data_IF_848195896842
#
_entry.id   IF_848195896842
#
_cell.length_a   1.000
_cell.length_b   1.000
_cell.length_c   1.000
_cell.angle_alpha   90.00
_cell.angle_beta   90.00
_cell.angle_gamma   90.00
#
_symmetry.space_group_name_H-M   'P 1'
#
loop_
_entity.id
_entity.type
_entity.pdbx_description
1 polymer ?
#
# COMPACT_ATOMS: atom_id res chain seq x y z
N UNK A 1 26.65 -14.45 -5.51
CA UNK A 1 24.67 -15.22 -4.69
C UNK A 1 23.63 -13.89 -5.42
N UNK A 2 23.83 -12.72 -5.44
CA UNK A 2 22.61 -12.19 -5.80
C UNK A 2 22.30 -12.07 -7.18
N UNK A 3 23.72 -12.05 -7.90
CA UNK A 3 23.95 -11.91 -9.67
C UNK A 3 23.01 -12.99 -10.74
N UNK A 4 23.16 -14.50 -9.64
CA UNK A 4 22.72 -15.89 -9.88
C UNK A 4 20.65 -15.86 -9.83
N UNK A 5 20.65 -14.78 -8.92
CA UNK A 5 18.94 -15.01 -8.57
C UNK A 5 18.38 -14.39 -9.65
N UNK A 6 18.58 -12.93 -10.33
CA UNK A 6 18.66 -12.58 -10.91
C UNK A 6 18.67 -12.73 -12.29
N UNK A 7 19.24 -13.39 -12.80
CA UNK A 7 19.35 -14.30 -14.31
C UNK A 7 18.27 -15.01 -13.99
N UNK A 8 17.42 -15.81 -13.64
CA UNK A 8 16.33 -16.84 -13.55
C UNK A 8 15.29 -16.07 -13.24
N UNK A 9 14.66 -14.43 -13.10
CA UNK A 9 13.74 -14.28 -12.78
C UNK A 9 13.64 -13.11 -14.15
N UNK A 10 11.94 -13.44 -14.45
CA UNK A 10 11.51 -12.13 -15.62
C UNK A 10 11.01 -11.04 -14.95
N UNK A 11 11.47 -9.87 -15.01
CA UNK A 11 10.94 -8.24 -13.91
C UNK A 11 10.39 -7.64 -15.29
N UNK A 12 9.21 -7.12 -15.04
CA UNK A 12 8.92 -5.97 -15.86
C UNK A 12 8.82 -4.36 -14.88
N UNK A 13 9.80 -3.86 -15.44
CA UNK A 13 9.58 -2.16 -14.87
C UNK A 13 8.57 -1.14 -15.37
N UNK A 14 8.16 -0.54 -14.56
CA UNK A 14 7.16 0.33 -14.61
C UNK A 14 7.32 2.24 -14.04
N UNK A 15 8.07 3.03 -14.53
CA UNK A 15 7.72 4.00 -13.76
C UNK A 15 6.55 4.70 -13.88
N UNK A 16 6.56 4.79 -11.85
CA UNK A 16 5.18 5.27 -11.32
C UNK A 16 5.75 7.00 -10.99
N UNK A 17 4.64 7.60 -11.61
CA UNK A 17 5.02 9.35 -11.38
C UNK A 17 3.75 9.47 -10.34
N UNK A 18 3.65 10.30 -9.31
CA UNK A 18 2.87 10.79 -8.79
C UNK A 18 2.62 12.25 -8.66
N UNK A 19 1.66 13.43 -9.04
CA UNK A 19 1.45 14.80 -8.81
C UNK A 19 0.71 15.02 -7.77
N UNK A 20 0.93 15.93 -7.15
CA UNK A 20 0.26 16.52 -5.88
C UNK A 20 -0.84 16.97 -6.30
N UNK A 21 -1.94 16.94 -5.90
CA UNK A 21 -3.48 17.80 -6.77
C UNK A 21 -3.71 18.73 -5.55
N UNK A 22 -3.43 18.31 -4.08
CA UNK A 22 -3.47 19.52 -2.75
C UNK A 22 -2.09 19.23 -2.12
N UNK A 23 -1.86 20.08 -1.16
CA UNK A 23 -1.00 20.15 -0.19
C UNK A 23 -0.62 18.76 0.18
N UNK A 24 0.66 18.26 0.46
CA UNK A 24 0.93 17.19 0.61
C UNK A 24 1.71 16.68 1.76
N UNK A 25 1.29 15.66 2.75
CA UNK A 25 1.97 15.47 3.67
C UNK A 25 2.69 13.90 4.29
N UNK A 26 3.74 13.54 3.98
CA UNK A 26 4.22 12.23 4.55
C UNK A 26 4.78 12.71 5.89
N UNK A 27 3.97 11.97 7.00
CA UNK A 27 5.03 12.27 8.30
C UNK A 27 6.38 11.38 8.54
N UNK A 28 7.16 11.89 9.23
CA UNK A 28 8.17 11.18 9.07
C UNK A 28 8.50 11.32 10.77
N UNK A 29 9.46 10.42 11.47
CA UNK A 29 9.48 10.58 13.28
C UNK A 29 10.04 11.85 13.46
N UNK A 30 9.11 12.54 14.67
CA UNK A 30 9.67 14.10 15.54
C UNK A 30 11.04 14.20 15.53
N UNK A 31 11.99 14.65 15.40
CA UNK A 31 13.43 15.20 16.02
C UNK A 31 13.11 15.63 16.95
N UNK A 32 13.12 15.08 18.64
CA UNK A 32 13.29 16.17 19.76
C UNK A 32 13.90 17.31 20.07
N UNK A 33 14.97 17.72 19.05
CA UNK A 33 15.85 18.58 19.11
C UNK A 33 15.27 19.68 18.23
N UNK A 34 14.38 19.18 17.12
CA UNK A 34 13.71 19.89 16.12
C UNK A 34 12.46 20.66 16.56
N UNK A 35 12.12 22.03 16.29
CA UNK A 35 10.81 22.66 16.43
C UNK A 35 9.65 22.74 15.24
N UNK A 36 10.39 21.58 14.62
CA UNK A 36 8.91 21.12 13.51
C UNK A 36 8.30 19.96 14.29
N UNK A 37 7.19 19.96 14.87
CA UNK A 37 6.24 18.92 15.26
C UNK A 37 6.00 18.03 14.28
N UNK A 38 5.72 18.13 13.09
CA UNK A 38 5.04 16.94 12.11
C UNK A 38 6.10 17.14 10.43
N UNK A 39 7.41 16.64 11.09
CA UNK A 39 8.67 16.82 9.69
C UNK A 39 7.38 16.07 7.94
N UNK A 40 7.97 16.47 7.39
CA UNK A 40 7.97 15.70 5.85
C UNK A 40 9.22 14.34 5.97
N UNK A 41 8.76 13.18 5.33
CA UNK A 41 9.58 12.27 5.21
C UNK A 41 10.63 12.56 4.24
N UNK A 42 11.90 12.55 4.62
CA UNK A 42 12.89 12.50 3.70
C UNK A 42 13.87 11.26 3.56
N UNK A 43 14.93 11.37 2.63
CA UNK A 43 15.70 9.97 2.09
C UNK A 43 17.45 10.89 1.85
N UNK A 44 18.23 11.11 2.48
CA UNK A 44 19.75 11.58 2.23
C UNK A 44 19.34 13.25 1.84
N UNK A 45 18.13 14.15 2.37
CA UNK A 45 17.97 14.98 2.35
C UNK A 45 16.76 15.44 1.04
N UNK A 46 16.11 14.60 0.39
CA UNK A 46 15.18 14.41 -0.64
C UNK A 46 14.04 13.82 -0.03
N UNK A 47 12.61 14.88 -0.41
CA UNK A 47 11.25 14.22 -0.06
C UNK A 47 11.02 13.12 -0.48
N UNK A 48 10.78 12.12 -0.26
CA UNK A 48 10.32 10.96 -0.61
C UNK A 48 8.77 10.49 -0.31
N UNK A 49 7.81 9.91 -1.19
CA UNK A 49 6.81 8.77 -0.92
C UNK A 49 7.04 7.43 -0.61
N UNK A 50 6.92 6.74 0.62
CA UNK A 50 7.93 5.60 0.85
C UNK A 50 7.16 4.62 0.53
N UNK A 51 7.73 3.65 -0.34
CA UNK A 51 7.38 2.22 -0.71
C UNK A 51 5.94 1.57 -0.21
N UNK A 52 6.44 1.68 1.10
CA UNK A 52 5.37 1.16 2.00
C UNK A 52 3.96 1.92 1.99
N UNK A 53 3.62 3.53 2.26
CA UNK A 53 2.89 4.01 1.89
C UNK A 53 1.85 3.61 0.86
N UNK A 54 2.66 3.61 -0.43
CA UNK A 54 2.30 3.49 -1.95
C UNK A 54 1.64 2.16 -1.57
N UNK A 55 2.16 0.76 -1.09
CA UNK A 55 2.05 -0.35 -1.08
C UNK A 55 0.50 -0.53 -0.23
N UNK A 56 0.36 0.38 0.68
CA UNK A 56 -0.98 0.13 2.09
C UNK A 56 -1.92 1.07 0.85
N UNK A 57 -1.81 1.98 0.44
CA UNK A 57 -2.94 2.72 -0.60
C UNK A 57 -3.24 1.55 -1.56
N UNK A 58 -2.37 1.17 -2.44
CA UNK A 58 -2.79 -0.08 -3.41
C UNK A 58 -3.41 -0.93 -2.73
N UNK A 59 -2.93 -1.61 -1.93
CA UNK A 59 -3.39 -2.68 -1.04
C UNK A 59 -5.11 -2.26 -0.72
N UNK A 60 -5.49 -1.03 -0.40
CA UNK A 60 -6.54 -0.53 0.43
C UNK A 60 -7.67 -0.53 -1.41
N UNK A 61 -6.97 0.06 -2.29
CA UNK A 61 -7.51 -0.20 -3.61
C UNK A 61 -8.09 -1.41 -4.16
N UNK A 62 -7.21 -2.86 -4.03
CA UNK A 62 -7.19 -3.99 -4.19
C UNK A 62 -8.48 -4.77 -3.35
N UNK A 63 -8.16 -4.47 -1.90
CA UNK A 63 -9.52 -4.73 -0.85
C UNK A 63 -10.69 -4.19 -1.58
N UNK A 64 -11.15 -3.02 -1.94
CA UNK A 64 -12.20 -2.47 -2.06
C UNK A 64 -12.76 -3.01 -3.79
N UNK A 65 -11.75 -3.01 -4.59
CA UNK A 65 -12.16 -3.48 -6.31
C UNK A 65 -12.39 -4.91 -5.86
N UNK A 66 -11.91 -5.40 -5.20
CA UNK A 66 -12.09 -7.37 -4.95
C UNK A 66 -13.42 -7.88 -4.27
N UNK A 67 -13.65 -6.67 -3.11
CA UNK A 67 -15.14 -6.95 -2.70
C UNK A 67 -15.82 -6.58 -3.39
N UNK A 68 -16.32 -5.13 -4.44
CA UNK A 68 -16.67 -5.32 -4.87
C UNK A 68 -17.48 -5.86 -6.60
N UNK A 69 -16.54 -6.17 -6.90
CA UNK A 69 -16.32 -7.21 -8.24
C UNK A 69 -16.22 -8.77 -7.53
N UNK A 70 -15.66 -9.32 -6.94
CA UNK A 70 -15.62 -10.63 -7.03
C UNK A 70 -16.15 -11.08 -5.47
N UNK A 71 -16.06 -11.00 -4.68
CA UNK A 71 -15.99 -11.53 -3.57
C UNK A 71 -17.68 -12.07 -3.31
N UNK A 72 -18.59 -11.72 -3.57
CA UNK A 72 -20.00 -12.27 -3.88
C UNK A 72 -19.73 -13.72 -4.48
N UNK A 73 -19.19 -13.33 -5.47
CA UNK A 73 -19.23 -15.00 -6.73
C UNK A 73 -18.04 -15.68 -6.53
N UNK A 74 -17.21 -15.44 -5.80
CA UNK A 74 -16.04 -16.03 -5.54
C UNK A 74 -15.59 -15.58 -3.97
N UNK A 75 -16.15 -16.53 -2.91
CA UNK A 75 -15.02 -16.39 -1.72
C UNK A 75 -13.68 -16.57 -1.89
N UNK A 76 -12.72 -17.24 -2.35
CA UNK A 76 -11.67 -17.41 -2.23
C UNK A 76 -10.97 -15.97 -3.56
N UNK A 77 -11.58 -14.58 -3.73
CA UNK A 77 -11.06 -13.96 -4.02
C UNK A 77 -10.78 -12.84 -2.58
N UNK A 78 -12.09 -13.04 -2.13
CA UNK A 78 -12.13 -12.18 -0.66
C UNK A 78 -11.19 -11.82 -0.23
N UNK A 79 -10.44 -10.25 -0.04
CA UNK A 79 -9.43 -10.03 0.40
C UNK A 79 -9.54 -10.37 1.99
N UNK A 80 -8.27 -10.51 2.34
CA UNK A 80 -7.86 -10.39 4.03
C UNK A 80 -7.90 -9.10 4.20
N UNK A 81 -8.09 -8.68 5.31
CA UNK A 81 -8.43 -7.21 6.07
C UNK A 81 -7.33 -7.30 7.28
N UNK A 82 -6.43 -7.35 6.97
CA UNK A 82 -4.89 -7.32 8.59
C UNK A 82 -5.56 -5.90 9.42
N UNK A 83 -6.73 -6.01 9.73
CA UNK A 83 -6.91 -5.44 11.26
C UNK A 83 -7.01 -6.06 12.57
N UNK A 84 -6.88 -5.71 13.71
CA UNK A 84 -7.15 -7.20 15.05
C UNK A 84 -9.15 -6.42 14.78
N UNK A 85 -9.25 -7.86 15.36
CA UNK A 85 -10.93 -8.20 15.66
C UNK A 85 -11.38 -7.03 15.88
N UNK A 86 -11.69 -6.98 17.39
CA UNK A 86 -11.86 -5.99 17.80
C UNK A 86 -12.32 -4.40 17.46
N UNK A 87 -11.63 -4.14 16.06
CA UNK A 87 -11.61 -2.82 15.22
C UNK A 87 -12.35 -2.72 13.99
N UNK A 88 -13.05 -4.01 13.85
CA UNK A 88 -14.04 -4.55 12.46
C UNK A 88 -15.42 -4.56 13.45
N UNK A 89 -16.05 -3.59 12.43
CA UNK A 89 -17.62 -3.73 12.30
C UNK A 89 -18.10 -5.03 12.27
N UNK A 90 -19.71 -5.53 13.00
CA UNK A 90 -19.99 -6.68 12.68
C UNK A 90 -20.66 -7.17 11.22
N UNK A 91 -20.48 -6.16 10.30
CA UNK A 91 -21.04 -6.56 8.76
C UNK A 91 -19.22 -6.80 8.39
N UNK A 92 -18.17 -6.12 8.58
CA UNK A 92 -16.71 -6.31 8.17
C UNK A 92 -16.35 -7.43 8.72
N UNK A 93 -17.15 -8.20 9.50
CA UNK A 93 -16.44 -9.04 10.68
C UNK A 93 -17.31 -10.60 9.71
N UNK A 94 -18.37 -10.46 9.20
CA UNK A 94 -18.86 -11.07 8.36
C UNK A 94 -18.48 -11.24 6.92
N UNK A 95 -17.88 -10.53 6.67
CA UNK A 95 -17.23 -11.08 4.88
C UNK A 95 -15.79 -11.58 5.19
N UNK A 96 -15.55 -11.63 6.40
CA UNK A 96 -13.73 -12.12 6.84
C UNK A 96 -13.78 -13.17 7.39
N UNK A 97 -13.87 -14.75 6.77
CA UNK A 97 -13.77 -15.90 7.53
C UNK A 97 -12.37 -15.88 8.57
N UNK A 98 -13.16 -15.54 9.68
CA UNK A 98 -12.56 -15.05 11.07
C UNK A 98 -12.33 -17.04 11.53
N UNK A 99 -11.05 -16.72 11.66
CA UNK A 99 -10.62 -18.08 13.06
C UNK A 99 -10.16 -17.52 14.00
N UNK A 100 -9.70 -16.60 15.04
CA UNK A 100 -9.31 -16.71 16.13
C UNK A 100 -9.30 -16.53 17.38
N UNK A 101 -8.70 -16.41 18.60
CA UNK A 101 -9.08 -16.06 20.04
C UNK A 101 -8.79 -14.39 20.32
N UNK A 102 -9.45 -13.81 21.32
CA UNK A 102 -9.66 -12.76 21.51
C UNK A 102 -7.90 -12.41 21.98
N UNK A 103 -7.92 -10.75 21.43
CA UNK A 103 -6.98 -10.15 22.37
C UNK A 103 -5.85 -10.66 21.23
N UNK A 104 -5.69 -10.93 19.92
CA UNK A 104 -4.04 -11.36 18.87
C UNK A 104 -4.07 -10.61 17.56
N UNK A 105 -3.53 -9.76 17.07
CA UNK A 105 -4.08 -9.63 15.65
C UNK A 105 -4.42 -10.75 14.29
N UNK A 106 -5.84 -10.37 14.34
CA UNK A 106 -6.29 -11.18 13.87
C UNK A 106 -7.29 -10.84 13.15
N UNK A 107 -7.48 -9.68 12.06
CA UNK A 107 -8.14 -9.90 10.72
C UNK A 107 -8.01 -11.06 9.89
N UNK A 108 -8.52 -11.33 8.87
CA UNK A 108 -8.44 -12.45 7.80
C UNK A 108 -6.95 -12.27 7.49
N UNK A 109 -5.93 -12.12 8.00
CA UNK A 109 -4.68 -12.06 7.55
C UNK A 109 -4.16 -13.62 6.97
N UNK A 110 -3.65 -13.62 5.92
CA UNK A 110 -3.04 -14.47 5.17
C UNK A 110 -1.70 -14.78 5.85
N UNK A 111 -1.43 -15.79 5.64
CA UNK A 111 0.37 -16.42 6.21
C UNK A 111 0.08 -17.63 7.66
N UNK A 112 1.03 -18.17 8.13
CA UNK A 112 1.24 -18.79 8.92
C UNK A 112 0.84 -18.17 10.61
N UNK A 113 0.70 -16.97 10.69
CA UNK A 113 0.07 -16.76 11.89
C UNK A 113 -1.60 -15.79 11.82
N UNK A 114 -1.94 -16.07 10.85
CA UNK A 114 -3.15 -15.19 10.23
C UNK A 114 -4.58 -16.34 9.96
N UNK A 115 -5.48 -15.63 10.26
CA UNK A 115 -7.28 -16.01 10.63
C UNK A 115 -7.59 -17.17 9.57
N UNK A 116 -6.65 -16.59 8.49
CA UNK A 116 -7.32 -17.37 7.00
C UNK A 116 -6.07 -19.09 6.98
N UNK A 117 -5.05 -18.85 8.04
CA UNK A 117 -4.76 -20.28 7.69
C UNK A 117 -3.53 -19.94 6.21
N UNK A 118 -3.53 -20.74 5.88
CA UNK A 118 -2.65 -20.97 4.50
C UNK A 118 -3.15 -20.51 3.22
N UNK A 119 -4.45 -20.32 3.38
CA UNK A 119 -4.91 -19.55 2.23
C UNK A 119 -4.30 -18.37 2.12
N UNK A 120 -4.37 -17.98 0.66
CA UNK A 120 -4.02 -16.25 0.38
C UNK A 120 -4.77 -16.27 -0.63
N UNK A 121 -5.52 -14.48 -0.26
CA UNK A 121 -6.14 -14.23 -0.99
C UNK A 121 -5.31 -13.35 -2.17
N UNK A 122 -5.71 -12.41 -3.27
CA UNK A 122 -5.50 -12.03 -4.04
C UNK A 122 -4.40 -10.94 -4.07
N UNK A 123 -4.92 -10.20 -2.77
CA UNK A 123 -4.06 -9.06 -2.16
C UNK A 123 -2.62 -9.71 -1.29
N UNK A 124 -2.47 -10.35 -1.14
CA UNK A 124 -1.11 -11.18 -0.15
C UNK A 124 -0.73 -11.67 -1.54
N UNK A 125 -1.32 -12.35 -2.51
CA UNK A 125 -0.54 -12.52 -3.59
C UNK A 125 0.32 -11.72 -4.49
N UNK A 126 -0.27 -10.67 -4.46
CA UNK A 126 0.60 -9.43 -4.98
C UNK A 126 1.27 -8.63 -4.69
N UNK A 127 0.98 -8.33 -3.25
CA UNK A 127 1.78 -7.50 -2.09
C UNK A 127 2.93 -8.50 -1.44
N UNK A 128 2.38 -9.71 -0.76
CA UNK A 128 3.11 -10.45 0.15
C UNK A 128 2.60 -10.42 1.32
N UNK A 129 2.43 -11.81 2.07
CA UNK A 129 2.25 -12.05 3.64
C UNK A 129 3.35 -12.26 4.50
N UNK A 130 2.92 -12.52 5.57
CA UNK A 130 4.25 -13.06 6.31
C UNK A 130 4.73 -14.30 6.13
N UNK A 131 6.11 -14.14 6.01
CA UNK A 131 6.67 -15.44 5.42
C UNK A 131 6.64 -15.54 4.24
N UNK A 132 6.16 -14.57 2.97
CA UNK A 132 6.13 -14.82 2.12
C UNK A 132 6.18 -13.61 0.86
N UNK A 133 6.87 -13.30 -0.25
CA UNK A 133 6.98 -12.25 -0.79
C UNK A 133 6.11 -12.55 -2.25
N UNK A 134 5.60 -11.21 -2.19
CA UNK A 134 4.63 -10.81 -3.78
C UNK A 134 5.17 -10.85 -5.00
N UNK A 135 4.74 -10.33 -5.47
CA UNK A 135 4.78 -10.40 -7.50
C UNK A 135 5.62 -8.82 -7.55
N UNK A 136 4.85 -8.05 -6.40
CA UNK A 136 5.18 -6.41 -7.05
C UNK A 136 5.81 -6.34 -5.63
N UNK A 137 7.23 -5.10 -6.20
CA UNK A 137 7.74 -4.57 -5.57
C UNK A 137 7.77 -3.02 -5.76
N UNK A 138 7.51 -2.40 -4.45
CA UNK A 138 6.84 -0.82 -4.79
C UNK A 138 8.11 0.17 -4.20
N UNK A 139 8.62 1.05 -5.37
CA UNK A 139 9.45 1.68 -5.04
C UNK A 139 9.24 2.62 -3.89
N UNK A 140 10.62 3.53 -3.31
CA UNK A 140 10.86 4.95 -3.31
C UNK A 140 10.51 5.81 -3.90
N UNK A 141 9.44 6.56 -4.24
CA UNK A 141 8.71 7.88 -5.04
C UNK A 141 10.12 9.09 -5.28
N UNK A 142 11.02 9.89 -5.20
CA UNK A 142 11.66 11.37 -5.16
C UNK A 142 11.21 12.00 -5.81
N UNK A 143 11.17 13.00 -5.09
CA UNK A 143 11.06 14.14 -5.14
C UNK A 143 11.55 14.70 -6.47
N UNK A 144 11.24 15.14 -8.01
CA UNK A 144 11.55 15.13 -9.12
C UNK A 144 11.29 16.37 -9.93
N UNK A 145 10.59 17.17 -8.66
CA UNK A 145 10.56 18.45 -9.43
C UNK A 145 11.17 20.03 -8.28
N UNK A 146 11.55 21.45 -8.71
CA UNK A 146 12.19 22.19 -8.03
C UNK A 146 11.64 22.19 -6.34
N UNK A 147 10.13 22.19 -6.35
CA UNK A 147 9.28 22.55 -5.31
C UNK A 147 10.42 22.18 -4.33
N UNK A 148 10.06 22.70 -2.89
CA UNK A 148 10.80 22.53 -1.50
C UNK A 148 9.71 22.22 -0.77
N UNK A 149 10.31 22.00 0.62
CA UNK A 149 9.20 21.29 1.91
C UNK A 149 8.88 23.26 2.64
N UNK A 150 7.54 23.22 2.32
CA UNK A 150 7.03 24.02 2.81
C UNK A 150 6.65 23.87 4.36
N UNK A 151 6.61 25.13 5.44
CA UNK A 151 6.19 24.88 6.45
C UNK A 151 4.95 26.06 6.95
N UNK A 152 4.16 24.94 7.63
CA UNK A 152 2.71 24.75 7.75
C UNK A 152 2.34 25.59 9.07
N UNK A 153 2.03 26.24 9.94
CA UNK A 153 1.64 26.55 11.14
C UNK A 153 -0.12 25.99 11.37
N UNK A 154 -0.20 24.95 12.29
CA UNK A 154 -1.98 24.45 12.86
C UNK A 154 -1.26 25.39 13.91
N UNK A 155 -3.13 26.03 14.58
CA UNK A 155 -3.29 26.22 15.74
C UNK A 155 -4.79 25.78 16.17
N UNK A 156 -4.37 25.10 17.53
CA UNK A 156 -5.76 24.49 18.34
C UNK A 156 -6.47 25.71 18.64
N UNK A 157 -7.98 25.83 18.26
CA UNK A 157 -8.61 26.60 19.34
C UNK A 157 -9.26 26.03 20.45
N UNK A 158 -9.24 27.19 21.63
CA UNK A 158 -9.83 26.89 22.32
C UNK A 158 -11.53 27.05 22.55
N UNK A 159 -11.85 26.37 22.27
CA UNK A 159 -13.72 26.26 22.17
C UNK A 159 -14.31 27.13 23.55
N UNK A 160 -13.91 26.98 24.80
CA UNK A 160 -14.40 28.31 25.77
C UNK A 160 -14.15 29.54 25.66
N UNK A 161 -12.92 29.98 25.07
CA UNK A 161 -12.73 31.44 25.26
C UNK A 161 -12.37 32.12 23.66
N UNK A 162 -12.85 31.14 22.76
CA UNK A 162 -13.04 31.38 21.05
C UNK A 162 -11.10 32.11 20.76
N UNK A 163 -10.00 31.51 21.12
CA UNK A 163 -8.80 32.09 21.08
C UNK A 163 -7.81 30.68 20.86
N UNK A 164 -7.15 31.16 20.18
CA UNK A 164 -5.62 30.02 20.16
C UNK A 164 -5.28 29.31 21.65
N UNK A 165 -5.79 28.39 21.68
CA UNK A 165 -4.94 27.52 22.91
C UNK A 165 -3.74 27.52 23.23
N UNK A 166 -3.32 27.93 24.27
CA UNK A 166 -1.53 27.95 24.70
C UNK A 166 -0.87 27.14 24.97
N UNK A 167 0.32 27.04 24.11
CA UNK A 167 0.97 26.14 23.96
C UNK A 167 0.49 25.53 22.63
N UNK A 168 -0.56 25.98 21.70
CA UNK A 168 -1.12 24.69 20.82
C UNK A 168 -0.79 25.00 19.64
N UNK A 169 0.55 25.66 19.02
CA UNK A 169 1.14 25.93 17.97
C UNK A 169 1.89 24.65 17.53
N UNK A 170 1.95 24.31 16.04
CA UNK A 170 2.68 22.95 15.47
C UNK A 170 3.06 23.42 14.13
N UNK A 171 3.96 23.39 14.20
CA UNK A 171 4.53 23.53 12.57
C UNK A 171 4.58 21.79 12.09
N UNK A 172 4.33 22.04 10.81
CA UNK A 172 4.16 20.84 10.17
C UNK A 172 5.00 21.10 8.18
N UNK A 173 5.52 20.49 7.91
CA UNK A 173 5.84 20.48 7.04
C UNK A 173 5.28 19.51 5.99
N UNK A 174 5.04 20.46 4.94
CA UNK A 174 4.07 19.77 3.75
C UNK A 174 5.46 20.15 2.30
N UNK A 175 4.56 19.58 1.16
CA UNK A 175 4.92 19.22 -0.45
C UNK A 175 3.89 20.24 -1.13
N UNK A 176 3.93 21.27 -1.58
CA UNK A 176 3.22 22.23 -2.12
C UNK A 176 2.00 21.58 -3.56
N UNK A 177 1.14 21.82 -3.56
CA UNK A 177 0.36 21.28 -5.45
C UNK A 177 1.03 21.54 -6.34
N UNK A 178 1.39 20.62 -7.31
CA UNK A 178 1.81 20.58 -8.53
C UNK A 178 3.14 19.65 -8.49
N UNK A 179 3.60 19.46 -7.40
CA UNK A 179 5.10 18.56 -6.91
C UNK A 179 5.04 17.33 -7.90
N UNK A 180 5.82 16.75 -8.17
CA UNK A 180 5.86 15.43 -8.55
C UNK A 180 7.16 14.75 -8.37
N UNK A 181 6.60 13.11 -8.39
CA UNK A 181 7.32 12.19 -7.49
C UNK A 181 7.86 11.32 -8.28
N UNK A 182 9.07 10.28 -8.58
CA UNK A 182 9.20 9.58 -9.22
C UNK A 182 9.66 8.63 -8.69
N UNK A 183 9.33 7.20 -9.44
CA UNK A 183 10.58 5.96 -8.89
C UNK A 183 10.03 4.70 -10.23
N UNK A 184 10.65 3.89 -9.98
CA UNK A 184 10.44 2.70 -10.65
C UNK A 184 10.03 1.39 -9.87
N UNK A 185 8.44 0.91 -10.52
CA UNK A 185 7.95 -0.17 -10.01
C UNK A 185 8.49 -1.29 -10.68
N UNK A 186 9.07 -2.15 -9.53
CA UNK A 186 9.12 -3.91 -10.21
C UNK A 186 7.79 -5.00 -10.21
N UNK A 187 7.65 -5.37 -11.09
CA UNK A 187 6.62 -6.41 -10.96
C UNK A 187 7.80 -7.90 -11.71
N UNK A 188 7.58 -9.01 -10.82
CA UNK A 188 7.86 -10.17 -11.23
C UNK A 188 7.02 -10.75 -12.25
N UNK A 189 7.46 -11.02 -13.65
CA UNK A 189 6.60 -11.64 -14.37
C UNK A 189 6.57 -13.57 -14.27
N UNK A 190 7.77 -14.20 -13.71
CA UNK A 190 8.15 -15.12 -14.00
C UNK A 190 9.69 -15.54 -12.47
N UNK A 191 9.61 -16.43 -12.24
CA UNK A 191 11.07 -16.67 -11.12
C UNK A 191 11.17 -18.40 -11.76
N UNK A 192 11.99 -18.47 -12.50
CA UNK A 192 12.35 -20.15 -12.94
C UNK A 192 12.51 -20.89 -11.91
N UNK A 193 13.46 -20.26 -10.55
CA UNK A 193 13.70 -20.98 -9.32
C UNK A 193 12.89 -21.71 -8.53
N UNK A 194 11.86 -20.86 -8.68
CA UNK A 194 10.45 -21.08 -7.76
C UNK A 194 9.92 -21.72 -8.67
N UNK A 195 9.78 -21.95 -9.73
CA UNK A 195 8.64 -22.17 -10.73
C UNK A 195 7.29 -21.71 -10.04
N UNK A 196 7.41 -20.25 -10.29
CA UNK A 196 6.26 -18.87 -10.13
C UNK A 196 6.36 -18.20 -11.32
N UNK A 197 4.93 -18.16 -11.73
CA UNK A 197 4.52 -17.14 -13.06
C UNK A 197 2.94 -16.45 -12.28
N UNK A 198 3.55 -14.88 -12.78
CA UNK A 198 2.63 -13.94 -12.21
C UNK A 198 1.14 -14.90 -13.02
N UNK A 199 -0.07 -14.55 -12.24
CA UNK A 199 -1.35 -15.16 -13.15
C UNK A 199 -1.75 -16.62 -12.98
N UNK A 200 -0.81 -17.02 -11.89
CA UNK A 200 -0.80 -18.58 -11.96
C UNK A 200 -0.48 -19.40 -10.34
N UNK A 201 -1.40 -20.09 -9.89
CA UNK A 201 -0.83 -20.66 -8.84
C UNK A 201 0.42 -20.95 -8.28
N UNK A 202 0.83 -20.46 -7.33
CA UNK A 202 2.84 -21.18 -6.67
C UNK A 202 2.45 -22.32 -6.54
N UNK A 203 3.48 -22.74 -6.79
CA UNK A 203 4.32 -24.07 -5.78
C UNK A 203 5.07 -23.81 -4.49
N UNK A 204 4.19 -23.95 -3.06
CA UNK A 204 4.71 -23.74 -2.34
C UNK A 204 5.29 -24.29 -1.69
N UNK A 205 6.25 -24.30 -0.70
CA UNK A 205 7.59 -25.64 -0.03
C UNK A 205 6.83 -25.61 1.36
N UNK A 206 5.99 -25.40 1.50
CA UNK A 206 5.06 -25.43 2.93
C UNK A 206 3.54 -25.29 3.02
N UNK A 207 2.53 -25.49 1.94
CA UNK A 207 1.28 -25.47 2.05
C UNK A 207 0.30 -24.65 2.08
N UNK A 208 1.21 -23.27 1.90
CA UNK A 208 0.40 -22.20 1.48
C UNK A 208 -0.33 -22.57 -0.13
N UNK A 209 -1.56 -22.04 0.03
CA UNK A 209 -1.93 -22.25 -1.54
C UNK A 209 -3.08 -21.46 -2.25
N UNK A 210 -2.50 -20.73 -3.19
CA UNK A 210 -3.52 -19.76 -4.05
C UNK A 210 -4.87 -19.94 -4.38
N UNK A 211 -6.13 -20.50 -3.29
CA UNK A 211 -6.87 -20.96 -4.05
C UNK A 211 -7.92 -20.34 -4.42
N UNK A 212 -7.69 -19.32 -4.99
CA UNK A 212 -8.87 -18.24 -6.08
C UNK A 212 -8.36 -18.47 -7.17
N UNK A 213 -6.88 -18.85 -7.79
CA UNK A 213 -6.33 -19.61 -8.49
C UNK A 213 -6.84 -21.33 -9.08
N UNK A 214 -7.43 -21.84 -7.53
CA UNK A 214 -7.75 -23.11 -8.04
C UNK A 214 -8.99 -23.90 -9.00
N UNK A 215 -8.85 -24.61 -9.67
CA UNK A 215 -10.07 -24.35 -10.57
C UNK A 215 -10.21 -24.17 -11.71
N UNK A 216 -9.12 -23.56 -12.20
CA UNK A 216 -9.06 -23.72 -13.99
C UNK A 216 -8.53 -22.49 -14.13
N UNK A 217 -9.06 -21.18 -13.25
CA UNK A 217 -9.26 -19.55 -13.85
C UNK A 217 -7.38 -19.55 -13.62
N UNK A 218 -7.64 -19.00 -14.73
CA UNK A 218 -6.16 -18.40 -15.08
C UNK A 218 -6.14 -17.00 -15.70
N UNK A 219 -5.21 -15.85 -15.29
CA UNK A 219 -5.40 -14.79 -15.99
C UNK A 219 -4.13 -14.96 -17.04
N UNK A 220 -4.16 -13.97 -17.81
CA UNK A 220 -3.27 -13.37 -19.10
C UNK A 220 -2.92 -12.34 -18.09
N UNK A 221 -1.25 -12.59 -18.02
CA UNK A 221 0.14 -11.46 -17.28
C UNK A 221 -0.61 -10.33 -17.59
N UNK A 222 -1.04 -9.66 -18.74
CA UNK A 222 -1.19 -8.33 -19.02
C UNK A 222 -2.05 -8.19 -18.56
N UNK A 223 -3.42 -8.46 -18.92
CA UNK A 223 -4.56 -8.35 -18.07
C UNK A 223 -4.67 -8.20 -16.71
N UNK A 224 -3.99 -9.05 -15.78
CA UNK A 224 -4.10 -9.22 -14.10
C UNK A 224 -2.99 -7.96 -14.20
N UNK A 225 -1.73 -7.70 -14.69
CA UNK A 225 -1.26 -6.36 -14.61
C UNK A 225 -2.04 -5.28 -14.90
N UNK A 226 -2.49 -5.16 -15.64
CA UNK A 226 -3.22 -3.99 -16.12
C UNK A 226 -5.11 -3.74 -14.56
N UNK A 227 -5.49 -4.78 -14.55
CA UNK A 227 -6.62 -4.19 -13.89
C UNK A 227 -6.08 -4.59 -12.32
N UNK A 228 -4.90 -5.40 -11.93
CA UNK A 228 -4.69 -5.44 -10.28
C UNK A 228 -3.63 -4.74 -9.95
N UNK A 229 -3.13 -4.18 -10.64
CA UNK A 229 -1.85 -3.44 -10.67
C UNK A 229 -1.51 -1.85 -10.99
N UNK A 230 -1.71 -1.85 -12.31
CA UNK A 230 -1.99 -0.47 -13.11
C UNK A 230 -3.26 0.60 -12.52
N UNK A 231 -4.30 -0.02 -13.03
CA UNK A 231 -5.70 0.64 -12.94
C UNK A 231 -5.95 0.96 -11.15
N UNK A 232 -5.27 0.15 -10.27
CA UNK A 232 -5.65 0.20 -9.06
C UNK A 232 -4.47 1.40 -8.52
N UNK A 233 -3.45 1.48 -8.90
CA UNK A 233 -2.43 2.25 -8.72
C UNK A 233 -2.73 3.72 -8.75
N UNK A 234 -3.57 3.89 -10.45
CA UNK A 234 -3.71 5.38 -11.24
C UNK A 234 -5.50 5.32 -9.88
N UNK A 235 -6.36 4.74 -9.60
CA UNK A 235 -7.55 4.70 -9.23
C UNK A 235 -7.06 5.31 -7.53
N UNK A 236 -5.61 5.74 -6.80
CA UNK A 236 -5.66 6.09 -5.71
C UNK A 236 -5.79 7.72 -5.60
N UNK A 237 -7.03 8.06 -5.21
CA UNK A 237 -7.16 9.05 -5.19
C UNK A 237 -6.50 10.12 -4.35
N UNK A 238 -5.63 9.88 -2.72
CA UNK A 238 -5.39 10.66 -1.68
C UNK A 238 -4.02 9.49 -1.15
N UNK A 239 -2.91 10.51 -0.97
CA UNK A 239 -2.00 9.37 0.08
C UNK A 239 -1.57 10.64 0.97
N UNK A 240 -1.08 9.50 2.68
CA UNK A 240 -0.39 10.45 3.36
C UNK A 240 -1.23 10.70 4.57
N UNK A 241 -0.66 11.89 4.96
CA UNK A 241 -1.85 12.33 6.26
C UNK A 241 -2.62 13.72 6.10
N UNK A 242 -2.95 13.78 7.20
CA UNK A 242 -3.84 14.77 7.33
C UNK A 242 -5.21 14.69 6.42
N UNK A 243 -5.82 14.20 5.78
CA UNK A 243 -6.51 13.99 4.19
C UNK A 243 -7.70 14.88 4.89
N UNK A 244 -8.44 14.07 6.31
CA UNK A 244 -9.37 15.40 6.40
C UNK A 244 -9.49 17.03 6.91
N UNK A 245 -7.94 17.35 6.35
CA UNK A 245 -7.78 18.96 6.47
C UNK A 245 -7.23 19.50 4.96
N UNK A 246 -7.90 18.62 4.42
CA UNK A 246 -7.68 19.17 2.96
C UNK A 246 -6.26 18.48 2.17
N UNK A 247 -5.44 18.17 2.61
CA UNK A 247 -4.47 17.14 2.36
C UNK A 247 -4.55 16.15 1.72
N UNK A 248 -3.44 16.00 0.50
CA UNK A 248 -3.26 13.98 0.35
C UNK A 248 -3.69 13.87 -0.73
N UNK A 249 -4.56 14.84 -1.32
CA UNK A 249 -5.05 14.89 -2.79
C UNK A 249 -3.66 14.79 -4.07
N UNK A 250 -3.89 13.52 -4.97
CA UNK A 250 -3.02 12.88 -5.69
C UNK A 250 -3.24 12.18 -6.76
N UNK A 251 -2.60 12.48 -7.98
CA UNK A 251 -2.66 11.63 -9.19
C UNK A 251 -1.55 11.37 -9.92
N UNK A 252 -1.90 9.83 -10.00
CA UNK A 252 -0.60 8.70 -9.86
C UNK A 252 -0.81 8.08 -11.62
N UNK A 253 0.54 7.95 -12.21
CA UNK A 253 0.22 7.87 -13.27
C UNK A 253 1.50 6.48 -13.83
N UNK A 254 1.21 5.55 -14.40
CA UNK A 254 2.34 4.43 -14.59
C UNK A 254 2.13 4.05 -15.89
N UNK A 255 3.58 4.26 -16.19
CA UNK A 255 4.01 3.81 -17.72
C UNK A 255 5.17 3.00 -17.70
N UNK A 256 5.26 2.28 -19.03
CA UNK A 256 6.35 1.22 -18.44
C UNK A 256 7.59 1.81 -18.79
N UNK A 257 8.45 1.34 -17.76
CA UNK A 257 9.59 1.84 -18.22
C UNK A 257 10.95 1.37 -19.36
#
# INVERSE_FOLDING_TARGET
AVNVIKKNQTIRSYTVELTTRQPFHIGAFQDPMSDVHNPFTTLGGVPVVQGSSLKGALRAQLEEYLILNYADDNPAMRPCIPAPWNNLSPDERSLVPYQDRPGKYRGSSCGERGGRGKSLCPTCYLLGAMGLVGFVQMPYLYLDSEDDIEEVYQNRRDRASDTVARGANRTMQAIPKGAVFRGEMEVLLRDEIRDWTLGQPRRMLRSFRDEWLQGGQRWGQEEFIREFILDRLQAIPRLGGMISKGFGGVEITVTPA
#
